data_IF_728230503800
#
_entry.id   IF_728230503800
#
_cell.length_a   1.000
_cell.length_b   1.000
_cell.length_c   1.000
_cell.angle_alpha   90.00
_cell.angle_beta   90.00
_cell.angle_gamma   90.00
#
_symmetry.space_group_name_H-M   'P 1'
#
loop_
_entity.id
_entity.type
_entity.pdbx_description
1 polymer ?
#
# COMPACT_ATOMS: atom_id res chain seq x y z
N UNK A 1 6.05 -4.02 16.51
CA UNK A 1 4.90 -4.21 15.57
C UNK A 1 5.16 -5.68 15.13
N UNK A 2 3.62 -6.35 14.84
CA UNK A 2 3.67 -7.46 14.63
C UNK A 2 2.58 -8.16 15.02
N UNK A 3 2.09 -7.89 16.65
CA UNK A 3 1.44 -8.72 17.35
C UNK A 3 -0.41 -8.46 16.40
N UNK A 4 -0.42 -7.20 15.76
CA UNK A 4 -1.78 -7.12 15.03
C UNK A 4 -1.97 -8.13 13.95
N UNK A 5 -0.21 -7.87 13.19
CA UNK A 5 -0.08 -8.22 12.23
C UNK A 5 -0.09 -10.08 11.98
N UNK A 6 0.26 -10.96 12.86
CA UNK A 6 0.24 -12.17 13.57
C UNK A 6 -1.33 -12.53 13.87
N UNK A 7 -2.12 -11.62 14.49
CA UNK A 7 -3.84 -12.30 15.07
C UNK A 7 -4.33 -11.87 13.78
N UNK A 8 -4.52 -10.99 13.14
CA UNK A 8 -5.08 -10.56 11.87
C UNK A 8 -4.77 -11.77 10.97
N UNK A 9 -3.65 -12.05 10.70
CA UNK A 9 -3.01 -13.25 9.80
C UNK A 9 -3.68 -14.81 10.17
N UNK A 10 -3.59 -14.96 11.40
CA UNK A 10 -4.26 -16.44 11.78
C UNK A 10 -5.79 -15.94 11.80
N UNK A 11 -6.28 -15.36 12.01
CA UNK A 11 -7.91 -14.84 12.53
C UNK A 11 -8.49 -14.98 10.37
N UNK A 12 -7.74 -14.67 9.64
CA UNK A 12 -8.01 -14.72 8.23
C UNK A 12 -7.77 -15.94 7.46
N UNK A 13 -6.27 -16.81 8.21
CA UNK A 13 -6.76 -18.41 7.98
C UNK A 13 -7.09 -18.76 7.94
N UNK A 14 -8.31 -19.09 9.55
CA UNK A 14 -9.54 -19.14 10.13
C UNK A 14 -11.09 -19.03 9.14
N UNK A 15 -10.71 -18.02 8.68
CA UNK A 15 -11.74 -17.36 8.25
C UNK A 15 -12.06 -17.94 6.55
N UNK A 16 -10.86 -18.07 6.18
CA UNK A 16 -10.65 -18.58 4.60
C UNK A 16 -10.55 -20.19 4.58
N UNK A 17 -10.43 -20.85 5.50
CA UNK A 17 -10.54 -22.44 5.44
C UNK A 17 -12.00 -22.73 6.18
N UNK A 18 -13.01 -22.13 6.86
CA UNK A 18 -13.80 -22.37 7.02
C UNK A 18 -14.95 -22.92 5.55
N UNK A 19 -16.02 -23.96 5.78
CA UNK A 19 -16.54 -24.23 4.46
C UNK A 19 -17.70 -23.22 4.51
N UNK A 20 -17.88 -22.59 5.58
CA UNK A 20 -19.44 -21.65 5.20
C UNK A 20 -19.11 -20.91 6.57
N UNK A 21 -19.24 -19.58 5.98
CA UNK A 21 -19.58 -18.39 7.18
C UNK A 21 -20.65 -18.21 7.08
N UNK A 22 -21.07 -17.72 8.59
CA UNK A 22 -22.57 -17.00 9.35
C UNK A 22 -22.34 -15.56 9.15
N UNK A 23 -23.66 -15.05 8.19
CA UNK A 23 -23.92 -13.63 8.23
C UNK A 23 -24.17 -13.07 9.74
N UNK A 24 -24.26 -13.94 10.78
CA UNK A 24 -24.28 -12.61 11.93
C UNK A 24 -22.61 -12.94 12.83
N UNK A 25 -22.05 -13.47 12.71
CA UNK A 25 -20.91 -13.99 13.15
C UNK A 25 -19.83 -13.38 12.38
N UNK A 26 -19.82 -13.22 11.25
CA UNK A 26 -18.65 -13.04 10.15
C UNK A 26 -18.53 -11.47 10.37
N UNK A 27 -19.13 -10.24 10.74
CA UNK A 27 -18.79 -8.88 10.91
C UNK A 27 -17.78 -8.97 12.10
N UNK A 28 -18.12 -9.63 12.84
CA UNK A 28 -17.51 -9.25 14.21
C UNK A 28 -16.07 -10.15 13.65
N UNK A 29 -15.16 -10.76 13.27
CA UNK A 29 -13.96 -11.39 13.10
C UNK A 29 -13.51 -10.56 11.82
N UNK A 30 -14.25 -10.14 10.73
CA UNK A 30 -13.44 -9.14 10.19
C UNK A 30 -12.74 -7.48 10.60
N UNK A 31 -14.16 -7.00 11.72
CA UNK A 31 -13.47 -6.01 12.57
C UNK A 31 -12.76 -6.73 13.88
N UNK A 32 -12.35 -7.40 13.87
CA UNK A 32 -11.18 -8.13 14.99
C UNK A 32 -10.26 -7.93 13.81
N UNK A 33 -10.03 -8.63 12.67
CA UNK A 33 -8.82 -8.22 11.64
C UNK A 33 -8.66 -7.00 11.52
N UNK A 34 -9.52 -6.04 11.15
CA UNK A 34 -9.25 -4.50 11.21
C UNK A 34 -8.70 -3.80 12.34
N UNK A 35 -9.05 -4.67 13.64
CA UNK A 35 -8.10 -3.89 14.93
C UNK A 35 -6.80 -3.95 14.82
N UNK A 36 -6.96 -5.86 15.04
CA UNK A 36 -5.32 -5.78 15.13
C UNK A 36 -4.44 -5.46 13.78
N UNK A 37 -4.85 -5.44 12.58
CA UNK A 37 -4.23 -4.46 11.28
C UNK A 37 -3.89 -3.00 12.12
N UNK A 38 -5.13 -2.50 12.22
CA UNK A 38 -4.83 -0.93 12.67
C UNK A 38 -3.97 -0.98 13.98
N UNK A 39 -3.74 -1.73 14.63
CA UNK A 39 -2.54 -1.70 16.04
C UNK A 39 -1.46 -1.64 15.05
N UNK A 40 -0.67 -2.62 14.18
CA UNK A 40 0.81 -2.49 13.84
C UNK A 40 0.65 -0.78 12.87
N UNK A 41 -0.77 -0.73 12.54
CA UNK A 41 -0.49 0.54 11.09
C UNK A 41 0.10 2.10 12.04
N UNK A 42 -0.63 1.91 13.30
CA UNK A 42 -0.08 3.05 13.97
C UNK A 42 1.28 2.79 14.09
N UNK A 43 2.24 1.94 14.79
CA UNK A 43 3.33 2.06 14.53
C UNK A 43 3.87 1.95 12.87
N UNK A 44 3.45 1.48 12.32
CA UNK A 44 3.94 1.56 11.20
C UNK A 44 4.03 3.06 10.27
N UNK A 45 2.93 3.72 11.04
CA UNK A 45 3.18 5.50 10.65
C UNK A 45 4.10 6.01 10.99
N UNK A 46 4.40 5.63 11.96
CA UNK A 46 5.89 6.28 12.88
C UNK A 46 7.25 5.40 12.34
N UNK A 47 7.23 4.69 11.73
CA UNK A 47 8.34 3.58 11.06
C UNK A 47 8.45 4.22 9.60
N UNK A 48 7.94 4.99 9.16
CA UNK A 48 7.74 5.15 8.19
C UNK A 48 6.83 5.45 6.13
N UNK A 49 5.61 4.34 6.93
CA UNK A 49 4.48 4.20 6.47
C UNK A 49 3.19 4.98 6.69
N UNK A 50 3.27 6.73 6.40
CA UNK A 50 2.17 7.16 7.00
C UNK A 50 0.94 7.20 6.57
N UNK A 51 0.76 6.66 5.30
CA UNK A 51 -0.48 6.52 5.24
C UNK A 51 -1.04 5.27 5.25
N UNK A 52 0.04 3.88 6.12
CA UNK A 52 -0.79 3.01 6.75
C UNK A 52 -2.48 2.98 7.19
N UNK A 53 -2.70 3.85 7.94
CA UNK A 53 -3.85 3.94 8.94
C UNK A 53 -5.09 4.16 8.11
N UNK A 54 -4.36 5.12 6.89
CA UNK A 54 -5.83 5.93 6.51
C UNK A 54 -5.96 4.91 5.28
N UNK A 55 -5.50 3.47 4.57
CA UNK A 55 -5.38 3.19 3.78
C UNK A 55 -6.14 1.96 4.42
N UNK A 56 -5.48 1.56 5.52
CA UNK A 56 -6.66 0.28 5.94
C UNK A 56 -7.67 0.42 6.48
N UNK A 57 -8.10 1.98 7.17
CA UNK A 57 -9.80 2.38 7.20
C UNK A 57 -10.06 2.27 5.95
N UNK A 58 -9.78 3.15 5.22
CA UNK A 58 -10.86 3.07 3.45
C UNK A 58 -11.05 1.93 2.81
N UNK A 59 -10.00 0.57 3.44
CA UNK A 59 -9.83 -0.66 2.88
C UNK A 59 -11.10 -1.83 4.03
N UNK A 60 -10.84 -1.51 4.70
CA UNK A 60 -12.28 -1.73 5.50
C UNK A 60 -13.74 -1.44 5.46
N UNK A 61 -13.75 -0.04 5.40
CA UNK A 61 -14.92 0.64 4.78
C UNK A 61 -15.24 -0.50 3.61
N UNK A 62 -14.51 -0.23 2.42
CA UNK A 62 -15.30 -0.96 1.39
C UNK A 62 -15.54 -2.43 1.08
N UNK A 63 -14.50 -3.01 2.65
CA UNK A 63 -14.94 -4.48 2.77
C UNK A 63 -16.38 -4.39 3.60
N UNK A 64 -16.88 -3.83 4.31
CA UNK A 64 -17.90 -3.54 5.08
C UNK A 64 -19.68 -3.10 4.37
N UNK A 65 -19.21 -2.48 3.09
CA UNK A 65 -19.98 -2.20 2.13
C UNK A 65 -20.05 -3.29 1.42
N UNK A 66 -18.72 -4.19 0.86
CA UNK A 66 -19.25 -5.21 0.48
C UNK A 66 -20.02 -6.56 1.16
N UNK A 67 -19.93 -6.50 2.19
CA UNK A 67 -20.56 -7.45 3.60
C UNK A 67 -22.11 -6.99 3.67
N UNK A 68 -22.34 -5.82 3.81
CA UNK A 68 -23.98 -5.77 3.77
C UNK A 68 -24.08 -5.71 2.39
N UNK A 69 -24.26 -5.41 1.06
CA UNK A 69 -24.27 -6.50 -0.16
C UNK A 69 -24.64 -8.20 0.01
N UNK A 70 -23.54 -8.32 0.23
CA UNK A 70 -23.37 -9.88 0.58
C UNK A 70 -24.68 -10.26 1.40
N UNK A 71 -24.68 -9.93 2.17
CA UNK A 71 -25.65 -10.30 3.39
C UNK A 71 -27.62 -9.90 2.99
N UNK A 72 -27.43 -8.75 1.98
CA UNK A 72 -28.71 -8.40 1.95
C UNK A 72 -29.13 -9.68 0.52
N UNK A 73 -28.13 -9.76 -0.83
CA UNK A 73 -28.09 -10.97 -1.27
C UNK A 73 -28.40 -12.39 -0.43
N UNK A 74 -27.81 -12.77 0.50
CA UNK A 74 -27.61 -13.89 1.16
C UNK A 74 -29.41 -13.81 1.70
N UNK A 75 -30.01 -12.89 2.72
CA UNK A 75 -31.18 -13.09 3.12
C UNK A 75 -32.17 -12.72 2.02
N UNK A 76 -32.04 -12.65 0.79
CA UNK A 76 -33.14 -12.49 -0.22
C UNK A 76 -32.95 -14.31 -1.13
N UNK A 77 -32.08 -14.56 -1.27
CA UNK A 77 -31.50 -15.87 -1.98
C UNK A 77 -32.03 -16.73 -0.89
N UNK A 78 -32.41 -16.63 0.25
CA UNK A 78 -32.53 -17.65 1.54
C UNK A 78 -34.03 -17.89 1.92
N UNK A 79 -34.58 -16.71 1.32
CA UNK A 79 -36.23 -16.47 1.33
C UNK A 79 -36.97 -17.76 0.14
N UNK A 80 -35.87 -18.23 -0.84
CA UNK A 80 -36.84 -18.34 -1.53
C UNK A 80 -36.66 -20.32 -1.41
N UNK A 81 -37.43 -21.01 -1.43
CA UNK A 81 -37.68 -22.74 -1.01
C UNK A 81 -36.56 -23.23 -1.10
N UNK A 82 -35.58 -23.53 -1.08
CA UNK A 82 -34.67 -24.59 -1.20
C UNK A 82 -33.56 -23.56 -1.49
N UNK A 83 -33.19 -22.21 -1.88
CA UNK A 83 -32.03 -21.44 -2.04
C UNK A 83 -31.35 -21.28 -1.12
N UNK A 84 -31.27 -21.32 0.12
CA UNK A 84 -30.48 -21.39 1.37
C UNK A 84 -28.92 -21.92 1.33
N UNK A 85 -28.53 -23.15 0.39
CA UNK A 85 -27.32 -23.05 0.13
C UNK A 85 -26.69 -22.62 -0.80
N UNK A 86 -27.44 -21.71 -2.01
CA UNK A 86 -26.77 -21.47 -2.59
C UNK A 86 -26.31 -19.87 -1.72
N UNK A 87 -27.41 -19.41 -1.45
CA UNK A 87 -27.24 -18.14 -0.86
C UNK A 87 -25.86 -17.97 -0.04
N UNK A 88 -25.77 -19.17 0.94
CA UNK A 88 -24.55 -19.49 1.94
C UNK A 88 -23.22 -19.46 0.97
N UNK A 89 -23.77 -19.81 -0.03
CA UNK A 89 -22.25 -20.29 -0.72
C UNK A 89 -22.00 -19.10 -1.38
N UNK A 90 -22.62 -18.67 -1.93
CA UNK A 90 -22.25 -16.85 -2.44
C UNK A 90 -21.67 -15.70 -1.56
N UNK A 91 -22.55 -15.88 -0.48
CA UNK A 91 -21.99 -15.00 1.25
C UNK A 91 -20.78 -15.20 1.42
N UNK A 92 -20.10 -16.80 1.18
CA UNK A 92 -19.31 -17.05 1.69
C UNK A 92 -17.83 -16.92 0.86
N UNK A 93 -18.42 -17.31 -0.32
CA UNK A 93 -17.06 -17.09 -1.55
C UNK A 93 -16.99 -15.46 -1.46
N UNK A 94 -17.91 -14.65 -1.57
CA UNK A 94 -18.13 -13.19 -1.94
C UNK A 94 -17.19 -12.41 -0.29
N UNK A 95 -17.41 -12.95 0.67
CA UNK A 95 -16.90 -12.29 1.80
C UNK A 95 -15.24 -12.36 1.76
N UNK A 96 -14.88 -13.80 1.48
CA UNK A 96 -13.73 -14.69 1.32
C UNK A 96 -12.83 -13.74 0.41
N UNK A 97 -13.46 -13.46 -0.91
CA UNK A 97 -12.69 -12.37 -2.26
C UNK A 97 -12.34 -11.26 -1.49
N UNK A 98 -13.65 -10.95 -0.93
CA UNK A 98 -13.61 -8.91 -0.37
C UNK A 98 -12.46 -9.04 1.01
N UNK A 99 -12.48 -10.24 1.57
CA UNK A 99 -11.34 -9.99 3.41
C UNK A 99 -9.90 -10.32 2.86
N UNK A 100 -9.56 -11.11 1.89
CA UNK A 100 -8.49 -11.39 1.17
C UNK A 100 -8.22 -10.26 0.50
N UNK A 101 -8.68 -9.71 -0.43
CA UNK A 101 -8.69 -7.93 -0.83
C UNK A 101 -7.95 -6.83 0.10
N UNK A 102 -8.58 -6.92 1.11
CA UNK A 102 -8.72 -5.97 2.05
C UNK A 102 -7.64 -6.53 3.08
N UNK A 103 -6.95 -7.43 3.51
CA UNK A 103 -5.99 -8.03 4.16
C UNK A 103 -4.63 -7.96 3.23
N UNK A 104 -4.75 -8.00 2.38
CA UNK A 104 -3.41 -8.25 1.50
C UNK A 104 -3.66 -6.58 1.11
N UNK A 105 -4.28 -5.77 1.00
CA UNK A 105 -3.87 -4.57 0.75
C UNK A 105 -3.31 -3.92 1.96
N UNK A 106 -3.94 -4.42 3.35
CA UNK A 106 -3.81 -3.61 4.61
C UNK A 106 -2.04 -3.92 5.24
N UNK A 107 -1.50 -5.78 5.07
CA UNK A 107 -0.42 -5.97 5.02
C UNK A 107 0.65 -5.44 4.07
N UNK A 108 0.14 -5.08 2.74
CA UNK A 108 1.15 -4.46 1.61
C UNK A 108 1.43 -2.64 2.77
N UNK A 109 0.47 -2.14 3.02
CA UNK A 109 0.64 -0.93 3.60
C UNK A 109 1.35 -0.84 4.96
N UNK A 110 1.28 -1.81 5.82
CA UNK A 110 2.61 -1.62 6.95
C UNK A 110 3.49 -2.59 6.24
N UNK A 111 3.93 -3.16 5.18
CA UNK A 111 4.98 -3.92 5.02
C UNK A 111 6.40 -3.36 4.82
N UNK A 112 6.26 -1.91 4.24
CA UNK A 112 7.36 -0.89 4.00
C UNK A 112 8.57 -1.32 4.96
N UNK A 113 8.39 -2.02 6.07
CA UNK A 113 9.30 -1.59 6.76
C UNK A 113 10.18 -3.06 7.51
N UNK A 114 9.89 -3.96 6.48
CA UNK A 114 10.07 -5.43 6.91
C UNK A 114 10.49 -6.29 5.24
N UNK A 115 10.78 -7.62 5.45
CA UNK A 115 11.25 -8.29 4.50
C UNK A 115 9.72 -9.03 4.29
N UNK A 116 9.18 -9.04 2.84
CA UNK A 116 8.12 -9.53 2.24
C UNK A 116 7.72 -10.47 1.28
N UNK A 117 6.90 -11.05 1.47
CA UNK A 117 7.15 -12.63 0.77
C UNK A 117 5.28 -12.38 -0.31
N UNK A 118 5.27 -12.55 -1.91
CA UNK A 118 3.99 -12.59 -2.19
C UNK A 118 3.60 -14.66 -2.24
N UNK A 119 2.99 -15.07 -1.47
CA UNK A 119 2.77 -16.00 -1.46
C UNK A 119 1.39 -16.86 -2.76
N UNK A 120 1.80 -18.00 -3.31
CA UNK A 120 1.01 -17.33 -4.87
C UNK A 120 -0.27 -19.10 -4.24
N UNK A 121 0.09 -19.66 -3.15
CA UNK A 121 -0.94 -20.60 -2.65
C UNK A 121 -2.39 -20.17 -2.77
N UNK A 122 -3.23 -20.73 -3.44
CA UNK A 122 -4.90 -20.62 -3.86
C UNK A 122 -5.20 -20.80 -1.79
N UNK A 123 -5.42 -20.11 -0.82
CA UNK A 123 -6.90 -20.98 -0.56
C UNK A 123 -7.77 -20.44 -1.39
N UNK A 124 -9.04 -21.80 -1.00
CA UNK A 124 -10.05 -21.64 -1.42
C UNK A 124 -10.46 -19.59 -2.04
N UNK A 125 -10.11 -19.71 -3.60
CA UNK A 125 -9.80 -17.99 -4.47
C UNK A 125 -10.53 -16.86 -3.73
N UNK A 126 -9.51 -16.65 -2.95
CA UNK A 126 -8.41 -15.79 -3.47
C UNK A 126 -7.14 -16.28 -2.83
N UNK A 127 -5.51 -16.61 -3.54
CA UNK A 127 -4.55 -16.85 -2.84
C UNK A 127 -4.28 -16.02 -1.45
N UNK A 128 -3.40 -16.96 -0.54
CA UNK A 128 -2.95 -16.60 0.40
C UNK A 128 -2.52 -14.75 0.47
N UNK A 129 -1.44 -14.09 -0.56
CA UNK A 129 -1.09 -13.03 -1.02
C UNK A 129 -0.10 -12.52 -0.41
N UNK A 130 0.33 -11.02 -0.09
CA UNK A 130 1.45 -10.95 0.42
C UNK A 130 1.73 -11.64 2.24
N UNK A 131 2.86 -11.07 2.61
CA UNK A 131 2.85 -11.68 3.88
C UNK A 131 4.50 -11.36 4.44
N UNK A 132 4.45 -11.03 5.60
CA UNK A 132 5.76 -9.81 5.99
C UNK A 132 5.95 -10.94 7.23
N UNK A 133 7.96 -10.51 7.42
CA UNK A 133 7.94 -11.42 8.83
C UNK A 133 7.93 -10.12 9.61
N UNK A 134 7.36 -10.59 10.93
CA UNK A 134 7.21 -9.61 12.35
C UNK A 134 8.11 -9.51 13.38
N UNK A 135 9.27 -10.86 12.98
CA UNK A 135 10.34 -10.80 13.91
C UNK A 135 11.25 -11.33 13.31
N UNK A 136 12.40 -10.62 13.27
CA UNK A 136 13.50 -10.32 12.75
C UNK A 136 14.91 -10.73 13.74
N UNK A 137 16.16 -11.02 13.79
CA UNK A 137 17.16 -10.43 14.25
C UNK A 137 17.46 -9.80 15.31
N UNK A 138 17.83 -9.80 16.14
CA UNK A 138 17.71 -8.43 17.36
C UNK A 138 19.24 -7.81 17.66
N UNK A 139 20.17 -8.03 16.52
CA UNK A 139 21.82 -7.69 16.36
C UNK A 139 22.42 -7.89 15.08
N UNK A 140 21.43 -8.06 14.34
CA UNK A 140 21.47 -7.99 12.78
C UNK A 140 20.73 -7.34 11.85
N UNK A 141 21.13 -5.96 11.33
CA UNK A 141 20.23 -5.18 10.99
C UNK A 141 20.91 -5.07 9.24
N UNK A 142 19.84 -5.51 8.42
CA UNK A 142 20.09 -4.88 6.76
C UNK A 142 19.25 -3.70 6.81
N UNK A 143 19.96 -2.84 6.46
CA UNK A 143 19.27 -1.21 5.36
C UNK A 143 18.11 -1.13 6.77
N UNK A 144 19.01 -1.21 8.14
CA UNK A 144 18.78 -0.56 8.75
C UNK A 144 17.28 -1.14 9.61
N UNK A 145 17.01 -2.35 9.17
CA UNK A 145 16.00 -3.33 9.38
C UNK A 145 16.39 -4.75 10.17
N UNK A 146 16.12 -5.30 11.19
CA UNK A 146 16.13 -7.00 11.87
C UNK A 146 16.08 -7.83 10.63
N UNK A 147 17.42 -7.94 10.18
CA UNK A 147 17.36 -9.26 9.61
C UNK A 147 16.72 -10.66 9.78
N UNK A 148 15.91 -11.01 8.71
CA UNK A 148 15.38 -12.52 8.70
C UNK A 148 15.51 -13.35 8.61
N UNK A 149 15.61 -14.49 9.30
CA UNK A 149 16.34 -16.13 9.84
C UNK A 149 15.65 -17.36 9.30
N UNK A 150 16.51 -18.04 8.65
CA UNK A 150 15.56 -19.70 8.64
C UNK A 150 14.79 -19.82 9.70
N UNK A 151 13.15 -20.20 9.84
CA UNK A 151 12.47 -20.14 10.82
C UNK A 151 12.01 -19.19 11.68
N UNK A 152 12.23 -18.00 11.24
CA UNK A 152 11.20 -16.98 11.26
C UNK A 152 10.47 -16.95 10.84
N UNK A 153 8.76 -16.29 10.88
CA UNK A 153 7.73 -16.61 10.86
C UNK A 153 6.98 -15.38 9.31
N UNK A 154 6.57 -15.82 8.59
CA UNK A 154 5.84 -15.13 7.57
C UNK A 154 4.42 -15.06 8.16
N UNK A 155 3.81 -13.94 8.20
CA UNK A 155 2.77 -13.59 8.71
C UNK A 155 1.39 -13.83 7.11
N UNK A 156 1.32 -14.62 6.34
CA UNK A 156 0.77 -14.14 4.89
C UNK A 156 -0.98 -13.56 5.24
N UNK A 157 -1.44 -12.94 4.52
CA UNK A 157 -2.74 -11.65 4.57
C UNK A 157 -3.93 -13.04 4.92
N UNK A 158 -3.70 -13.99 4.25
CA UNK A 158 -4.95 -15.29 4.68
C UNK A 158 -4.30 -16.61 4.75
N UNK A 159 -3.13 -16.94 4.60
CA UNK A 159 -2.37 -17.91 4.71
C UNK A 159 -2.18 -18.04 5.99
N UNK A 160 -2.16 -17.35 6.61
CA UNK A 160 -1.16 -17.67 8.27
C UNK A 160 -0.24 -17.70 8.43
N UNK A 161 1.15 -18.29 9.85
CA UNK A 161 1.93 -17.96 9.75
C UNK A 161 2.85 -19.28 8.92
N UNK A 162 4.08 -18.93 8.15
CA UNK A 162 4.76 -20.04 7.12
C UNK A 162 5.72 -20.01 7.92
N UNK A 163 6.77 -20.78 7.97
CA UNK A 163 8.55 -20.69 8.24
C UNK A 163 8.97 -20.76 7.40
N UNK A 164 10.28 -19.66 7.59
CA UNK A 164 11.38 -19.68 6.28
C UNK A 164 11.89 -20.28 6.14
N UNK A 165 11.54 -21.48 5.23
CA UNK A 165 12.55 -22.36 5.02
C UNK A 165 13.98 -22.66 4.67
N UNK A 166 14.56 -21.87 4.25
CA UNK A 166 15.94 -21.85 4.09
C UNK A 166 16.52 -20.36 3.34
N UNK A 167 17.20 -19.78 4.17
CA UNK A 167 18.15 -18.72 3.69
C UNK A 167 19.81 -19.03 3.26
N UNK A 168 20.45 -18.18 2.33
CA UNK A 168 22.00 -18.51 1.79
C UNK A 168 22.72 -19.14 3.19
N UNK A 169 22.84 -20.66 2.38
CA UNK A 169 23.54 -21.52 3.10
C UNK A 169 24.95 -20.95 4.38
N UNK A 170 25.69 -20.24 3.35
CA UNK A 170 26.64 -19.54 3.88
C UNK A 170 26.46 -18.31 4.70
N UNK A 171 25.10 -17.83 4.73
CA UNK A 171 24.69 -16.77 5.95
C UNK A 171 24.35 -16.83 7.12
N UNK A 172 25.04 -16.88 8.01
CA UNK A 172 24.69 -17.16 9.45
C UNK A 172 23.63 -15.86 10.25
N UNK A 173 22.39 -15.47 10.35
CA UNK A 173 22.17 -15.06 11.36
C UNK A 173 21.70 -14.92 12.32
N UNK A 174 22.93 -14.10 13.33
CA UNK A 174 22.32 -14.96 14.89
C UNK A 174 22.38 -13.90 15.65
N UNK A 175 21.84 -14.03 17.03
CA UNK A 175 21.89 -13.20 18.87
C UNK A 175 23.28 -13.50 19.19
N UNK A 176 23.53 -14.49 18.96
CA UNK A 176 24.64 -14.87 20.21
C UNK A 176 25.92 -15.35 19.75
N UNK A 177 26.38 -14.27 18.95
CA UNK A 177 27.92 -13.59 18.69
C UNK A 177 28.46 -12.80 19.49
N UNK A 178 29.02 -13.73 20.44
CA UNK A 178 30.13 -12.91 21.60
C UNK A 178 30.46 -12.18 20.96
N UNK A 179 30.72 -10.77 21.35
CA UNK A 179 31.80 -9.74 21.14
C UNK A 179 30.96 -8.38 21.63
N UNK A 180 32.25 -7.81 22.26
CA UNK A 180 31.28 -6.58 23.28
C UNK A 180 31.16 -5.21 23.00
N UNK A 181 29.87 -5.25 22.64
CA UNK A 181 28.80 -4.16 22.23
C UNK A 181 29.39 -3.31 23.17
N UNK A 182 29.93 -2.04 23.33
CA UNK A 182 29.49 -0.78 24.03
C UNK A 182 29.36 0.19 22.49
N UNK A 183 27.98 0.06 22.71
CA UNK A 183 27.32 1.42 21.86
C UNK A 183 25.71 0.94 22.33
N UNK A 184 25.38 1.54 23.71
CA UNK A 184 24.01 2.15 23.99
C UNK A 184 23.83 3.53 23.47
N UNK A 185 22.26 2.97 22.38
CA UNK A 185 22.03 4.67 22.69
C UNK A 185 21.07 4.82 21.45
N UNK A 186 19.26 4.94 21.70
CA UNK A 186 18.59 5.33 22.41
C UNK A 186 17.24 5.19 22.48
N UNK A 187 16.10 5.13 23.45
CA UNK A 187 14.96 5.13 23.24
C UNK A 187 14.37 4.51 24.54
N UNK A 188 14.81 4.33 25.62
CA UNK A 188 13.82 3.77 26.75
C UNK A 188 13.66 4.70 27.96
N UNK A 189 13.01 5.79 27.67
CA UNK A 189 12.45 6.60 28.88
C UNK A 189 10.80 6.74 27.74
N UNK A 190 10.18 6.88 27.80
CA UNK A 190 8.26 7.17 28.49
C UNK A 190 7.84 6.26 28.06
N UNK A 191 7.44 4.89 28.56
CA UNK A 191 6.32 4.10 28.60
C UNK A 191 4.88 4.22 29.59
N UNK A 192 4.97 5.28 30.49
CA UNK A 192 4.30 5.64 31.72
C UNK A 192 3.22 6.56 31.23
N UNK A 193 3.05 7.74 30.96
CA UNK A 193 2.40 8.43 30.28
C UNK A 193 1.62 8.66 29.37
N UNK A 194 2.00 8.05 28.39
CA UNK A 194 0.98 7.69 26.72
C UNK A 194 -0.29 6.59 27.11
N UNK A 195 -0.20 5.89 28.07
CA UNK A 195 -1.48 4.94 28.65
C UNK A 195 -2.86 5.82 28.98
N UNK A 196 -1.98 6.91 29.88
CA UNK A 196 -3.09 7.38 30.33
C UNK A 196 -4.09 8.54 28.61
N UNK A 197 -3.60 8.78 28.11
CA UNK A 197 -4.09 10.03 27.11
C UNK A 197 -4.62 8.57 25.37
N UNK A 198 -4.08 7.63 25.42
CA UNK A 198 -4.79 6.77 24.83
C UNK A 198 -6.21 6.12 25.13
N UNK A 199 -6.32 5.95 26.65
CA UNK A 199 -7.26 5.83 27.35
C UNK A 199 -8.71 6.81 27.39
N UNK A 200 -8.38 7.88 27.04
CA UNK A 200 -9.19 9.07 26.96
C UNK A 200 -9.63 9.15 25.43
N UNK A 201 -8.96 9.08 24.70
CA UNK A 201 -9.11 8.63 23.48
C UNK A 201 -10.66 8.06 22.49
N UNK A 202 -10.13 6.45 23.26
CA UNK A 202 -11.10 5.31 23.19
C UNK A 202 -12.20 5.97 23.90
N UNK A 203 -12.24 6.78 24.80
CA UNK A 203 -13.82 6.62 25.23
C UNK A 203 -13.99 8.17 25.33
N UNK A 204 -13.69 8.70 24.30
CA UNK A 204 -14.56 9.86 23.39
C UNK A 204 -15.18 9.58 22.27
N UNK A 205 -14.25 8.38 21.84
CA UNK A 205 -15.27 8.05 20.37
C UNK A 205 -16.49 7.39 20.64
N UNK A 206 -16.37 6.35 22.12
CA UNK A 206 -17.45 5.39 22.18
C UNK A 206 -18.25 6.67 22.81
N UNK A 207 -18.01 7.83 23.14
CA UNK A 207 -19.69 9.14 23.64
C UNK A 207 -20.17 9.39 22.70
N UNK A 208 -18.88 9.89 21.56
CA UNK A 208 -19.17 10.42 20.61
C UNK A 208 -20.47 9.51 19.63
N UNK A 209 -20.17 8.16 19.36
CA UNK A 209 -20.51 7.35 18.92
C UNK A 209 -22.24 6.79 19.52
N UNK A 210 -22.26 7.34 20.90
CA UNK A 210 -23.46 7.09 21.77
C UNK A 210 -24.46 8.55 21.56
N UNK A 211 -23.91 9.12 21.41
CA UNK A 211 -24.57 10.81 21.25
C UNK A 211 -25.12 10.79 20.05
N UNK A 212 -24.90 10.15 18.78
CA UNK A 212 -25.50 10.52 17.46
C UNK A 212 -25.48 11.87 17.00
N UNK A 213 -24.19 12.63 17.43
CA UNK A 213 -23.79 13.84 16.64
C UNK A 213 -23.18 13.20 15.28
N UNK A 214 -23.53 13.77 14.35
CA UNK A 214 -23.31 13.83 13.01
C UNK A 214 -21.60 13.95 12.85
N UNK A 215 -21.07 12.65 12.38
CA UNK A 215 -19.00 12.82 12.35
C UNK A 215 -18.75 13.73 10.56
N UNK A 216 -19.11 14.77 11.08
CA UNK A 216 -18.24 15.55 9.66
C UNK A 216 -18.87 16.82 8.99
N UNK A 217 -19.32 18.06 9.52
CA UNK A 217 -19.11 18.89 8.95
C UNK A 217 -16.98 19.06 9.12
N UNK A 218 -16.57 19.34 7.54
CA UNK A 218 -15.41 19.56 8.01
C UNK A 218 -14.81 21.27 7.85
N UNK A 219 -13.83 20.91 9.03
CA UNK A 219 -13.59 22.14 10.02
C UNK A 219 -12.87 23.07 8.83
N UNK A 220 -13.37 24.22 8.76
CA UNK A 220 -12.52 25.28 7.77
C UNK A 220 -11.14 25.58 7.78
N UNK A 221 -10.20 24.94 8.35
CA UNK A 221 -8.63 24.23 8.36
C UNK A 221 -8.48 23.17 7.49
N UNK A 222 -9.70 22.26 7.49
CA UNK A 222 -9.19 21.24 6.46
C UNK A 222 -9.75 21.93 4.94
N UNK A 223 -10.81 22.85 4.71
CA UNK A 223 -11.12 23.15 3.31
C UNK A 223 -10.23 24.05 3.48
N UNK A 224 -9.11 24.81 3.84
CA UNK A 224 -8.66 25.95 3.74
C UNK A 224 -6.33 25.01 3.38
N UNK A 225 -7.02 24.05 3.63
CA UNK A 225 -5.73 22.84 3.71
C UNK A 225 -6.39 22.25 1.84
N UNK A 226 -7.64 21.61 2.11
CA UNK A 226 -8.25 21.32 0.31
C UNK A 226 -8.15 21.93 -1.01
N UNK A 227 -8.36 23.34 -0.10
CA UNK A 227 -8.17 24.55 -1.63
C UNK A 227 -6.68 24.86 -1.59
N UNK A 228 -5.75 24.94 -0.74
CA UNK A 228 -4.46 24.76 -1.36
C UNK A 228 -3.56 23.65 -1.66
N UNK A 229 -4.20 22.61 -1.88
CA UNK A 229 -3.86 21.41 -2.46
C UNK A 229 -4.49 21.44 -3.98
N UNK A 230 -5.36 22.26 -4.10
CA UNK A 230 -6.18 22.36 -5.50
C UNK A 230 -5.97 22.77 -6.25
N UNK A 231 -4.83 24.48 -5.84
CA UNK A 231 -3.84 25.23 -6.60
C UNK A 231 -2.58 25.18 -6.61
N UNK A 232 -2.00 23.97 -6.32
CA UNK A 232 -0.87 23.63 -6.59
C UNK A 232 -0.92 22.44 -7.90
N UNK A 233 -0.90 23.17 -8.79
CA UNK A 233 -0.77 22.33 -9.99
C UNK A 233 0.33 21.40 -10.65
N UNK A 234 0.25 19.92 -10.70
CA UNK A 234 1.22 19.26 -10.76
C UNK A 234 1.85 19.30 -12.21
N UNK A 235 3.30 19.21 -12.01
CA UNK A 235 3.99 19.29 -13.02
C UNK A 235 4.74 17.72 -13.47
N UNK A 236 4.41 17.07 -15.22
CA UNK A 236 5.46 16.64 -15.12
C UNK A 236 6.63 16.47 -16.07
N UNK A 237 7.32 15.91 -15.70
CA UNK A 237 8.87 15.99 -16.55
C UNK A 237 9.39 14.38 -17.06
N UNK A 238 10.12 14.19 -18.41
CA UNK A 238 10.69 13.30 -18.42
C UNK A 238 11.62 13.94 -19.73
N UNK A 239 12.95 13.27 -18.70
CA UNK A 239 14.14 13.48 -19.79
C UNK A 239 14.78 12.34 -20.44
N UNK A 240 15.17 12.24 -21.61
CA UNK A 240 15.81 11.59 -22.16
C UNK A 240 17.44 11.52 -22.51
N UNK A 241 18.06 10.82 -21.92
CA UNK A 241 20.11 10.74 -22.29
C UNK A 241 20.36 9.56 -22.51
N UNK A 242 21.51 9.52 -23.45
CA UNK A 242 21.66 8.62 -23.88
C UNK A 242 22.98 7.88 -22.62
N UNK A 243 22.75 6.53 -22.73
CA UNK A 243 23.16 5.54 -21.62
C UNK A 243 24.06 5.35 -21.35
N UNK A 244 25.27 5.86 -22.34
CA UNK A 244 26.70 5.50 -22.16
C UNK A 244 27.67 7.50 -21.75
N UNK A 245 26.88 7.93 -22.24
CA UNK A 245 27.67 9.56 -22.38
C UNK A 245 26.25 10.01 -21.42
N UNK A 246 25.59 10.28 -20.38
CA UNK A 246 24.49 10.81 -20.10
C UNK A 246 24.35 12.20 -20.71
N UNK A 247 24.36 12.13 -22.01
CA UNK A 247 24.23 13.47 -23.00
C UNK A 247 22.10 13.62 -23.16
N UNK A 248 21.92 14.82 -23.10
CA UNK A 248 20.54 14.96 -23.52
C UNK A 248 20.63 14.87 -25.16
N UNK A 249 18.94 13.85 -25.32
CA UNK A 249 18.71 13.53 -26.73
C UNK A 249 17.59 13.83 -27.17
N UNK A 250 17.81 15.07 -27.74
CA UNK A 250 16.94 15.81 -28.24
C UNK A 250 15.91 14.99 -29.59
N UNK A 251 14.94 15.52 -29.80
CA UNK A 251 14.20 15.12 -31.04
C UNK A 251 13.42 13.68 -30.96
N UNK A 252 13.25 13.56 -29.52
CA UNK A 252 12.53 12.18 -29.47
C UNK A 252 11.30 11.79 -29.18
N UNK A 253 10.15 11.23 -30.06
CA UNK A 253 8.86 11.43 -29.77
C UNK A 253 9.09 10.20 -28.76
N UNK A 254 7.57 11.47 -27.90
CA UNK A 254 7.23 10.39 -27.14
C UNK A 254 5.60 10.66 -26.51
N UNK A 255 4.97 9.73 -26.94
CA UNK A 255 3.47 9.36 -26.44
C UNK A 255 3.51 9.35 -24.75
N UNK A 256 2.80 10.64 -24.65
CA UNK A 256 2.46 10.45 -22.38
C UNK A 256 0.97 10.51 -22.75
N UNK A 257 0.33 9.88 -22.31
CA UNK A 257 -0.90 9.43 -21.83
C UNK A 257 -1.15 10.41 -20.30
N UNK A 258 -2.10 10.77 -20.18
CA UNK A 258 -2.56 12.21 -19.20
C UNK A 258 -3.17 11.32 -17.91
N UNK A 259 -3.18 11.57 -16.68
CA UNK A 259 -4.76 10.94 -15.59
C UNK A 259 -5.61 11.40 -16.54
N UNK A 260 -5.98 11.92 -16.80
CA UNK A 260 -7.78 11.60 -17.73
C UNK A 260 -7.84 10.64 -18.65
N UNK A 261 -6.67 10.18 -19.06
CA UNK A 261 -6.71 9.51 -20.28
C UNK A 261 -6.51 9.72 -21.63
N UNK A 262 -6.30 10.83 -21.77
CA UNK A 262 -5.74 11.98 -22.66
C UNK A 262 -4.43 11.30 -23.45
N UNK A 263 -4.14 10.97 -24.62
CA UNK A 263 -3.10 10.73 -25.04
C UNK A 263 -2.31 12.07 -26.27
N UNK A 264 -1.10 12.24 -25.55
CA UNK A 264 -0.53 13.59 -26.49
C UNK A 264 1.44 13.17 -26.77
N UNK A 265 1.60 13.59 -28.37
CA UNK A 265 2.81 13.06 -28.19
C UNK A 265 3.23 14.52 -28.06
N UNK A 266 4.18 14.23 -28.02
CA UNK A 266 5.20 15.02 -27.20
C UNK A 266 6.93 14.84 -27.43
N UNK A 267 7.76 15.75 -28.02
CA UNK A 267 8.91 15.73 -28.66
C UNK A 267 9.81 16.25 -27.89
N UNK A 268 11.38 15.62 -27.26
CA UNK A 268 12.62 16.18 -26.60
C UNK A 268 12.56 17.46 -26.96
N UNK A 269 13.29 17.86 -25.52
CA UNK A 269 13.65 19.47 -26.84
C UNK A 269 15.06 19.61 -26.49
N UNK A 270 15.93 20.48 -26.88
CA UNK A 270 17.81 20.45 -27.03
C UNK A 270 18.21 19.89 -25.55
N UNK A 271 17.87 19.99 -24.83
CA UNK A 271 17.76 19.31 -23.28
C UNK A 271 17.36 17.85 -22.74
N UNK A 272 16.51 17.00 -24.19
CA UNK A 272 16.32 16.02 -24.24
C UNK A 272 14.99 16.25 -23.35
N UNK A 273 14.03 16.89 -23.11
CA UNK A 273 13.24 17.40 -22.02
C UNK A 273 11.89 17.42 -22.67
N UNK A 274 10.74 16.78 -21.85
CA UNK A 274 9.99 17.12 -21.98
C UNK A 274 8.97 17.21 -20.32
N UNK A 275 8.60 18.18 -20.50
CA UNK A 275 7.37 19.12 -19.42
C UNK A 275 5.95 19.10 -19.88
N UNK A 276 5.35 18.79 -19.30
CA UNK A 276 3.81 19.08 -18.96
C UNK A 276 3.72 19.75 -17.39
N UNK A 277 3.28 21.21 -17.87
CA UNK A 277 2.34 21.76 -16.61
C UNK A 277 1.08 21.67 -16.33
N UNK A 278 0.30 22.15 -15.37
CA UNK A 278 -0.73 22.45 -14.96
C UNK A 278 -1.54 20.96 -15.05
N UNK A 279 -1.05 20.04 -15.02
CA UNK A 279 -1.88 18.84 -14.78
C UNK A 279 -3.19 18.90 -13.63
N UNK A 280 -4.67 18.79 -14.13
CA UNK A 280 -5.44 19.82 -13.51
C UNK A 280 -6.31 18.27 -13.01
N UNK A 281 -5.63 17.14 -12.91
CA UNK A 281 -6.22 16.10 -11.93
C UNK A 281 -5.34 15.19 -11.52
N UNK A 282 -4.95 14.51 -9.74
CA UNK A 282 -4.52 13.82 -10.01
C UNK A 282 -4.35 12.08 -9.98
N UNK A 283 -3.41 11.42 -10.58
CA UNK A 283 -3.65 10.33 -11.39
C UNK A 283 -2.02 9.93 -11.64
N UNK A 284 -1.55 8.75 -12.73
CA UNK A 284 -0.65 8.33 -13.42
C UNK A 284 -0.26 9.05 -14.42
N UNK A 285 0.66 9.22 -15.16
CA UNK A 285 0.96 9.67 -16.50
C UNK A 285 1.98 8.65 -17.03
N UNK A 286 1.84 8.09 -18.14
CA UNK A 286 2.61 6.98 -19.12
C UNK A 286 3.21 7.46 -20.11
N UNK A 287 4.63 7.14 -20.23
CA UNK A 287 4.88 7.36 -21.46
C UNK A 287 5.44 6.25 -22.45
N UNK A 288 5.70 6.30 -23.45
CA UNK A 288 6.01 5.21 -24.51
C UNK A 288 6.72 6.11 -26.30
N UNK A 289 6.98 5.32 -26.03
CA UNK A 289 7.74 5.63 -27.82
C UNK A 289 7.26 4.82 -28.38
N UNK A 290 6.55 4.88 -29.29
CA UNK A 290 6.11 4.04 -30.95
C UNK A 290 7.30 4.11 -31.63
N UNK A 291 8.04 2.77 -31.72
CA UNK A 291 8.84 3.07 -33.03
C UNK A 291 8.47 2.51 -34.04
N UNK A 292 7.83 3.07 -35.33
CA UNK A 292 7.24 2.71 -36.62
C UNK A 292 8.53 2.69 -36.99
N UNK A 293 8.84 1.25 -37.63
CA UNK A 293 10.51 1.10 -38.56
C UNK A 293 11.66 1.10 -38.10
N UNK A 294 11.74 0.38 -36.97
CA UNK A 294 12.56 0.37 -36.27
C UNK A 294 13.98 -0.04 -37.15
N UNK A 295 15.26 0.79 -37.24
CA UNK A 295 16.46 0.18 -37.83
C UNK A 295 17.27 0.29 -36.32
N UNK A 296 18.51 -0.70 -36.54
CA UNK A 296 19.44 -0.94 -35.21
C UNK A 296 20.29 0.76 -34.93
N UNK A 297 20.78 1.43 -36.25
CA UNK A 297 20.80 2.60 -35.41
C UNK A 297 20.23 3.74 -35.12
N UNK A 298 19.00 3.32 -34.93
CA UNK A 298 17.90 4.63 -34.61
C UNK A 298 17.20 3.91 -33.40
N UNK A 299 17.30 3.18 -32.95
CA UNK A 299 16.65 2.17 -31.60
C UNK A 299 17.58 2.52 -29.94
N UNK A 300 16.84 3.80 -29.70
CA UNK A 300 16.90 3.78 -28.21
C UNK A 300 16.10 2.92 -27.32
N UNK A 301 16.75 2.23 -26.56
CA UNK A 301 16.00 1.11 -25.25
C UNK A 301 16.07 1.97 -24.36
N UNK A 302 14.77 1.93 -23.34
CA UNK A 302 14.78 2.63 -21.84
C UNK A 302 15.39 1.60 -21.01
N UNK A 303 16.09 1.79 -21.35
CA UNK A 303 17.76 1.03 -19.99
C UNK A 303 17.01 1.20 -18.28
N UNK A 304 16.73 2.25 -17.87
CA UNK A 304 16.33 2.25 -16.63
C UNK A 304 15.50 3.82 -16.17
N UNK A 305 15.00 3.77 -15.06
CA UNK A 305 13.98 5.23 -14.65
C UNK A 305 15.12 5.43 -13.79
N UNK A 306 15.48 7.45 -14.21
CA UNK A 306 16.76 7.74 -12.92
C UNK A 306 16.00 7.84 -11.80
N UNK A 307 17.00 8.43 -10.79
CA UNK A 307 16.52 8.44 -9.34
C UNK A 307 16.05 10.08 -9.04
N UNK A 308 16.67 11.07 -10.04
CA UNK A 308 16.55 12.07 -9.64
C UNK A 308 15.15 12.78 -10.03
N UNK A 309 14.96 13.75 -9.10
CA UNK A 309 13.66 14.59 -9.14
C UNK A 309 14.44 15.64 -10.16
N UNK A 310 13.32 15.72 -11.41
CA UNK A 310 14.09 17.13 -11.99
C UNK A 310 12.98 18.58 -11.41
N UNK A 311 14.21 19.68 -11.37
CA UNK A 311 13.18 20.59 -10.80
C UNK A 311 12.57 21.10 -12.21
N UNK A 312 10.94 21.57 -11.92
CA UNK A 312 10.38 22.42 -12.64
C UNK A 312 10.74 23.47 -13.08
N UNK A 313 11.13 23.70 -14.52
CA UNK A 313 11.62 24.95 -15.31
C UNK A 313 10.31 25.71 -14.77
N UNK A 314 11.26 27.56 -14.49
CA UNK A 314 10.37 28.67 -13.98
C UNK A 314 9.87 28.54 -15.68
N UNK A 315 8.04 28.79 -15.15
CA UNK A 315 7.04 29.72 -16.38
C UNK A 315 7.58 30.96 -17.12
N UNK A 316 8.38 31.09 -16.31
CA UNK A 316 9.24 32.93 -17.38
C UNK A 316 10.42 32.30 -18.40
N UNK A 317 10.53 31.35 -19.03
CA UNK A 317 11.65 30.82 -20.14
C UNK A 317 11.23 30.83 -21.29
N UNK A 318 9.95 30.53 -21.09
CA UNK A 318 8.83 29.75 -23.00
C UNK A 318 7.96 31.69 -22.65
N UNK A 319 9.45 32.51 -23.20
CA UNK A 319 9.04 32.99 -24.60
C UNK A 319 9.47 32.82 -25.82
N UNK A 320 8.26 32.59 -26.86
CA UNK A 320 8.35 32.07 -28.22
C UNK A 320 9.29 33.45 -28.88
N UNK A 321 10.77 32.70 -29.62
CA UNK A 321 11.57 33.40 -30.05
C UNK A 321 11.00 33.49 -31.33
N UNK A 322 10.49 34.65 -31.60
CA UNK A 322 9.85 34.78 -32.84
C UNK A 322 10.40 34.69 -34.25
N UNK A 323 9.45 35.03 -35.60
CA UNK A 323 9.82 34.97 -36.95
C UNK A 323 11.20 35.49 -37.23
N UNK A 324 11.96 35.15 -38.10
CA UNK A 324 12.56 35.87 -39.39
C UNK A 324 12.66 35.49 -39.72
#
# INVERSE_FOLDING_TARGET
>A
MGAGIEDASKTMKDLMGAPKLDVGSTPAKLSKVFSSLMQDAGKAAGEGAPAAPASIGGGFSSLMVTNVALTAAYTAGAAVPGGEPAASQAYTEGIKAAGAAFASSAITAIAGITDTHICPIPCPIPPHGPGVVTKGSKSVFINNLPATRKDDEVFEACGGPDPVAMGCPTVIIGDDGGGPATAESAAAQDQAEQQSQAQSTAAALTDGAASGAPLVEVCEQCERMRQASEDEKATFAVRVVDDETDEPVPGVALKITLPDGEEEVHTTDEQGTVEIDDLEAPGTCSAACDIENARLSSTYDFVGMGDTRLTPRDSESLQPTGQQ
#
